data_IF_589447452016
#
_entry.id   IF_589447452016
#
_cell.length_a   1.000
_cell.length_b   1.000
_cell.length_c   1.000
_cell.angle_alpha   90.00
_cell.angle_beta   90.00
_cell.angle_gamma   90.00
#
_symmetry.space_group_name_H-M   'P 1'
#
loop_
_entity.id
_entity.type
_entity.pdbx_description
1 polymer ?
#
# COMPACT_ATOMS: atom_id res chain seq x y z
N UNK A 1 14.90 -26.67 7.37
CA UNK A 1 14.69 -26.34 6.19
C UNK A 1 13.84 -24.87 5.96
N UNK A 2 13.28 -23.56 6.63
CA UNK A 2 12.84 -22.21 6.39
C UNK A 2 12.91 -22.27 4.89
N UNK A 3 11.37 -22.24 4.55
CA UNK A 3 11.11 -21.68 3.20
C UNK A 3 10.96 -20.08 3.97
N UNK A 4 11.92 -19.16 3.09
CA UNK A 4 11.60 -17.83 3.20
C UNK A 4 10.66 -17.51 1.66
N UNK A 5 9.05 -17.48 3.38
CA UNK A 5 8.73 -16.37 2.22
C UNK A 5 9.03 -15.24 2.14
N UNK A 6 9.16 -15.13 0.58
CA UNK A 6 9.65 -14.28 -0.22
C UNK A 6 8.46 -13.21 -0.65
N UNK A 7 8.49 -12.63 0.20
CA UNK A 7 7.07 -11.09 0.29
C UNK A 7 7.94 -10.58 -1.07
N UNK A 8 6.50 -10.62 -1.81
CA UNK A 8 7.00 -10.17 -3.55
C UNK A 8 7.27 -8.30 -2.92
N UNK A 9 8.55 -8.06 -3.72
CA UNK A 9 8.67 -6.58 -3.62
C UNK A 9 7.47 -5.42 -4.24
N UNK A 10 7.00 -4.58 -3.00
CA UNK A 10 5.84 -3.71 -2.93
C UNK A 10 4.51 -4.69 -3.22
N UNK A 11 4.46 -5.71 -3.04
CA UNK A 11 3.22 -6.63 -3.07
C UNK A 11 3.37 -6.50 -4.74
N UNK A 12 3.59 -6.55 -5.36
CA UNK A 12 3.87 -6.62 -6.93
C UNK A 12 4.83 -7.99 -7.30
N UNK A 13 4.71 -7.70 -8.51
CA UNK A 13 6.05 -8.23 -9.71
C UNK A 13 6.31 -7.88 -10.90
N UNK A 14 6.92 -8.65 -11.48
CA UNK A 14 7.57 -8.01 -12.74
C UNK A 14 7.47 -8.82 -13.93
N UNK A 15 7.41 -8.15 -14.78
CA UNK A 15 7.55 -9.19 -16.55
C UNK A 15 8.52 -9.00 -17.17
N UNK A 16 8.78 -9.10 -18.24
CA UNK A 16 9.43 -8.79 -19.24
C UNK A 16 9.84 -7.37 -19.69
N UNK A 17 8.48 -7.17 -19.28
CA UNK A 17 8.71 -5.19 -20.21
C UNK A 17 8.14 -4.53 -19.18
N UNK A 18 7.97 -5.12 -17.84
CA UNK A 18 7.52 -3.68 -16.96
C UNK A 18 7.73 -4.39 -15.44
N UNK A 19 7.67 -3.57 -14.86
CA UNK A 19 7.36 -4.21 -13.21
C UNK A 19 6.15 -3.64 -12.19
N UNK A 20 5.67 -3.91 -10.99
CA UNK A 20 4.26 -3.56 -10.72
C UNK A 20 4.56 -3.54 -9.64
N UNK A 21 3.88 -2.35 -8.08
CA UNK A 21 3.86 -2.85 -6.72
C UNK A 21 1.87 -2.46 -6.88
N UNK A 22 1.58 -2.66 -5.69
CA UNK A 22 0.07 -2.58 -5.19
C UNK A 22 0.28 -1.93 -3.52
N UNK A 23 -1.10 -1.40 -3.72
CA UNK A 23 -1.48 -1.81 -2.68
C UNK A 23 -3.14 -2.35 -2.46
N UNK A 24 -3.73 -2.35 -1.50
CA UNK A 24 -5.06 -2.72 -1.16
C UNK A 24 -6.13 -1.26 -2.33
N UNK A 25 -5.59 -0.13 -2.33
CA UNK A 25 -6.09 0.46 -2.84
C UNK A 25 -5.79 1.21 -4.15
N UNK A 26 -4.42 0.76 -4.66
CA UNK A 26 -3.82 1.39 -5.86
C UNK A 26 -3.51 -0.14 -6.88
N UNK A 27 -3.19 0.20 -8.11
CA UNK A 27 -1.53 -0.83 -8.62
C UNK A 27 -0.67 0.11 -9.16
N UNK A 28 0.42 0.11 -9.16
CA UNK A 28 1.25 1.27 -9.98
C UNK A 28 2.40 0.24 -10.95
N UNK A 29 2.15 0.52 -11.72
CA UNK A 29 3.57 -0.06 -13.32
C UNK A 29 4.20 0.44 -13.69
N UNK A 30 5.45 0.15 -13.90
CA UNK A 30 6.82 0.85 -14.66
C UNK A 30 7.46 0.53 -15.61
N UNK A 31 7.25 1.07 -16.52
CA UNK A 31 7.95 0.66 -17.24
C UNK A 31 9.13 2.00 -18.23
N UNK A 32 10.24 1.20 -18.49
CA UNK A 32 11.40 2.01 -19.14
C UNK A 32 11.14 2.62 -20.30
N UNK A 33 11.50 3.76 -20.63
CA UNK A 33 11.06 4.22 -21.64
C UNK A 33 12.69 4.33 -22.27
N UNK A 34 13.12 5.05 -23.66
CA UNK A 34 13.57 5.68 -24.69
C UNK A 34 14.38 6.50 -23.73
N UNK A 35 15.49 6.97 -24.20
CA UNK A 35 16.14 8.32 -23.63
C UNK A 35 15.66 9.28 -24.10
N UNK A 36 14.86 10.18 -23.55
CA UNK A 36 14.24 11.56 -24.31
C UNK A 36 12.97 11.72 -24.29
N UNK A 37 12.42 10.36 -24.32
CA UNK A 37 10.90 10.36 -24.48
C UNK A 37 10.35 11.39 -23.48
N UNK A 38 9.10 11.97 -23.96
CA UNK A 38 8.47 12.96 -23.47
C UNK A 38 7.15 12.78 -23.67
N UNK A 39 6.24 13.50 -23.19
CA UNK A 39 4.83 13.39 -22.78
C UNK A 39 3.61 13.12 -23.69
N UNK A 40 4.35 14.11 -24.85
CA UNK A 40 3.74 14.55 -26.27
C UNK A 40 3.99 13.03 -27.23
N UNK A 41 4.96 12.35 -26.40
CA UNK A 41 5.40 11.52 -27.56
C UNK A 41 4.84 9.45 -26.96
N UNK A 42 3.70 9.95 -25.81
CA UNK A 42 2.91 9.17 -25.80
C UNK A 42 1.22 9.08 -26.14
N UNK A 43 0.65 7.59 -26.59
CA UNK A 43 -0.46 7.72 -26.49
C UNK A 43 -0.93 6.75 -25.42
N UNK A 44 -1.30 7.37 -23.66
CA UNK A 44 -1.52 6.91 -23.18
C UNK A 44 -3.46 6.61 -22.49
N UNK A 45 -3.58 5.66 -22.57
CA UNK A 45 -5.78 5.28 -22.34
C UNK A 45 -5.56 4.79 -21.00
N UNK A 46 -6.38 4.90 -20.51
CA UNK A 46 -6.99 3.90 -19.46
C UNK A 46 -8.41 3.81 -19.18
N UNK A 47 -8.91 2.73 -18.97
CA UNK A 47 -10.55 2.82 -19.13
C UNK A 47 -10.43 1.95 -17.59
N UNK A 48 -11.64 2.12 -17.31
CA UNK A 48 -12.12 1.12 -16.24
C UNK A 48 -11.57 -0.27 -16.24
N UNK A 49 -11.65 -0.58 -17.35
CA UNK A 49 -11.31 -2.02 -17.42
C UNK A 49 -9.98 -2.84 -18.10
N UNK A 50 -8.89 -1.64 -18.93
CA UNK A 50 -8.09 -2.12 -19.97
C UNK A 50 -7.18 -0.87 -19.96
N UNK A 51 -6.56 -1.03 -20.19
CA UNK A 51 -5.43 0.04 -19.84
C UNK A 51 -4.03 -0.32 -21.40
N UNK A 52 -4.11 1.22 -22.34
CA UNK A 52 -3.01 0.62 -23.37
C UNK A 52 -2.06 2.26 -22.93
N UNK A 53 -0.90 1.84 -23.70
CA UNK A 53 0.19 2.63 -23.78
C UNK A 53 1.15 2.45 -24.61
N UNK A 54 1.39 3.28 -25.91
CA UNK A 54 1.98 3.13 -26.63
C UNK A 54 2.72 4.79 -27.34
N UNK A 55 3.86 4.28 -27.68
CA UNK A 55 4.80 5.85 -28.45
C UNK A 55 4.20 5.65 -29.51
N UNK A 56 3.86 7.39 -30.17
CA UNK A 56 3.26 7.46 -31.04
C UNK A 56 4.45 7.13 -32.53
N UNK A 57 3.40 6.61 -33.48
CA UNK A 57 4.36 5.94 -34.82
C UNK A 57 5.09 4.64 -34.74
N UNK A 58 4.59 3.97 -33.45
CA UNK A 58 5.06 2.95 -33.21
C UNK A 58 3.76 2.03 -33.60
N UNK A 59 4.52 0.38 -34.15
CA UNK A 59 3.54 -0.46 -34.25
C UNK A 59 2.74 -1.13 -33.07
N UNK A 60 3.53 -1.67 -32.24
CA UNK A 60 3.75 -2.07 -31.09
C UNK A 60 3.70 -1.48 -29.66
N UNK A 61 2.51 -1.53 -29.49
CA UNK A 61 2.46 -0.77 -27.71
C UNK A 61 3.59 -0.72 -26.86
N UNK A 62 3.58 -0.18 -25.99
CA UNK A 62 4.86 -0.25 -24.27
C UNK A 62 3.69 -1.49 -23.39
N UNK A 63 2.43 -1.08 -23.31
CA UNK A 63 1.69 -2.16 -22.67
C UNK A 63 0.32 -1.89 -23.42
N UNK A 64 -0.07 -3.01 -23.68
CA UNK A 64 -1.60 -2.82 -24.10
C UNK A 64 -2.71 -4.84 -22.92
N UNK A 65 -3.85 -3.95 -22.07
CA UNK A 65 -4.20 -5.60 -22.06
C UNK A 65 -5.13 -4.98 -21.00
N UNK A 66 -5.98 -6.20 -20.58
CA UNK A 66 -7.18 -6.44 -19.56
C UNK A 66 -6.85 -6.28 -18.25
N UNK A 67 -7.36 -5.50 -16.98
CA UNK A 67 -7.11 -5.03 -15.98
C UNK A 67 -7.89 -6.32 -15.33
N UNK A 68 -7.54 -6.62 -14.24
CA UNK A 68 -8.35 -7.97 -13.73
C UNK A 68 -9.80 -7.65 -13.00
N UNK A 69 -9.70 -6.18 -12.61
CA UNK A 69 -10.46 -5.67 -11.74
C UNK A 69 -10.74 -4.42 -12.25
N UNK A 70 -11.95 -3.91 -12.17
CA UNK A 70 -12.33 -2.25 -12.13
C UNK A 70 -11.64 -1.21 -11.98
N UNK A 71 -11.34 -0.47 -11.86
CA UNK A 71 -10.53 0.96 -11.42
C UNK A 71 -10.99 2.17 -12.01
N UNK A 72 -10.81 3.66 -11.18
CA UNK A 72 -11.69 4.86 -10.90
C UNK A 72 -10.62 5.52 -12.43
N UNK A 73 -10.80 5.19 -13.43
CA UNK A 73 -9.98 5.36 -14.64
C UNK A 73 -9.84 7.31 -14.36
N UNK A 74 -10.51 8.10 -14.15
CA UNK A 74 -10.66 9.45 -13.73
C UNK A 74 -9.49 9.97 -12.92
N UNK A 75 -9.36 9.15 -11.43
CA UNK A 75 -8.75 8.94 -10.50
C UNK A 75 -7.45 8.36 -11.11
N UNK A 76 -7.14 7.60 -12.02
CA UNK A 76 -5.64 6.83 -12.34
C UNK A 76 -5.10 8.04 -12.87
N UNK A 77 -3.71 7.75 -12.93
CA UNK A 77 -3.03 9.02 -13.14
C UNK A 77 -1.68 8.39 -13.82
N UNK A 78 -1.37 8.83 -15.42
CA UNK A 78 0.07 8.66 -15.31
C UNK A 78 1.68 10.05 -15.47
N UNK A 79 2.96 9.49 -14.98
CA UNK A 79 4.14 10.25 -15.15
C UNK A 79 5.45 9.69 -15.75
N UNK A 80 5.75 11.00 -16.49
CA UNK A 80 7.48 10.69 -16.55
C UNK A 80 8.37 10.91 -15.44
N UNK A 81 9.08 9.62 -14.77
CA UNK A 81 10.17 10.16 -14.19
C UNK A 81 10.94 10.60 -14.78
N UNK A 82 12.30 11.17 -13.57
CA UNK A 82 13.48 11.69 -13.94
C UNK A 82 14.37 10.69 -14.78
N UNK A 83 14.23 9.25 -13.99
CA UNK A 83 14.64 8.68 -14.35
C UNK A 83 14.47 7.61 -15.97
N UNK A 84 13.74 8.52 -16.84
CA UNK A 84 12.81 7.88 -18.11
C UNK A 84 11.93 6.95 -17.92
N UNK A 85 11.35 6.42 -17.02
CA UNK A 85 10.38 5.46 -16.45
C UNK A 85 9.19 5.93 -17.01
N UNK A 86 8.41 5.69 -16.94
CA UNK A 86 6.85 5.55 -17.29
C UNK A 86 5.99 4.58 -15.78
N UNK A 87 5.27 6.18 -14.85
CA UNK A 87 4.93 5.36 -13.84
C UNK A 87 3.18 5.45 -14.31
N UNK A 88 2.16 4.40 -13.79
CA UNK A 88 0.97 4.57 -14.07
C UNK A 88 0.67 3.80 -12.70
N UNK A 89 -0.41 4.58 -12.32
CA UNK A 89 -0.92 4.72 -10.69
C UNK A 89 -1.85 4.34 -11.15
N UNK A 90 -3.07 3.11 -11.08
CA UNK A 90 -4.14 2.66 -10.81
C UNK A 90 -4.92 3.03 -9.85
N UNK A 91 -6.05 3.28 -9.86
CA UNK A 91 -6.72 3.38 -8.08
C UNK A 91 -8.04 2.46 -8.56
N UNK A 92 -8.03 1.55 -7.62
CA UNK A 92 -8.84 0.18 -7.83
C UNK A 92 -10.29 0.53 -7.01
N UNK A 93 -11.45 0.30 -7.83
CA UNK A 93 -13.00 0.49 -7.39
C UNK A 93 -12.60 -0.51 -6.08
N UNK A 94 -12.22 -1.40 -6.66
CA UNK A 94 -12.38 -2.74 -5.46
C UNK A 94 -11.08 -3.03 -4.07
N UNK A 95 -11.23 -2.62 -3.11
CA UNK A 95 -9.75 -2.74 -2.07
C UNK A 95 -9.67 -4.54 -2.21
N UNK A 96 -8.73 -4.53 -3.06
CA UNK A 96 -8.24 -6.22 -3.01
C UNK A 96 -6.72 -6.43 -4.12
N UNK A 97 -6.25 -7.56 -3.49
CA UNK A 97 -4.81 -7.98 -3.79
C UNK A 97 -4.85 -8.55 -5.21
N UNK A 98 -4.10 -8.09 -6.46
CA UNK A 98 -4.15 -8.50 -7.41
C UNK A 98 -2.97 -9.12 -8.02
N UNK A 99 -3.35 -10.83 -8.39
CA UNK A 99 -2.28 -11.58 -8.64
C UNK A 99 -1.46 -11.02 -9.38
N UNK A 100 -1.98 -10.25 -10.95
CA UNK A 100 -1.15 -9.92 -12.02
C UNK A 100 -1.20 -8.44 -12.09
N UNK A 101 -0.99 -7.50 -12.60
CA UNK A 101 -1.60 -6.24 -13.15
C UNK A 101 -2.30 -6.35 -14.29
N UNK A 102 -2.17 -7.44 -14.79
CA UNK A 102 -2.54 -7.58 -16.33
C UNK A 102 -3.38 -8.72 -16.48
N UNK A 103 -4.14 -8.87 -16.90
CA UNK A 103 -4.98 -10.71 -16.98
C UNK A 103 -4.38 -11.41 -17.64
N UNK A 104 -3.67 -12.44 -17.55
CA UNK A 104 -2.84 -13.43 -18.31
C UNK A 104 -1.08 -13.43 -18.16
N UNK A 105 -0.53 -12.22 -17.50
CA UNK A 105 0.51 -12.22 -16.93
C UNK A 105 0.61 -12.82 -15.80
N UNK A 106 2.28 -13.24 -15.98
CA UNK A 106 2.71 -13.90 -14.50
C UNK A 106 2.25 -13.51 -13.03
N UNK A 107 2.05 -14.27 -12.67
CA UNK A 107 1.19 -13.95 -11.13
C UNK A 107 2.02 -14.29 -9.65
N UNK A 108 1.59 -13.14 -9.00
CA UNK A 108 2.15 -13.55 -7.45
C UNK A 108 1.34 -14.58 -6.85
N UNK A 109 1.74 -15.40 -5.63
CA UNK A 109 1.19 -15.52 -4.46
C UNK A 109 0.18 -14.49 -3.51
N UNK A 110 -0.84 -13.92 -4.01
CA UNK A 110 -1.45 -12.87 -3.23
C UNK A 110 -1.37 -13.23 -1.81
N UNK A 111 -1.53 -14.66 -1.47
CA UNK A 111 -1.18 -14.94 0.18
C UNK A 111 0.15 -14.70 0.72
N UNK A 112 0.73 -14.32 -0.07
CA UNK A 112 2.49 -13.75 0.80
C UNK A 112 2.46 -12.36 1.12
N UNK A 113 1.65 -11.85 0.50
CA UNK A 113 1.78 -10.38 0.20
C UNK A 113 1.84 -9.42 1.64
N UNK A 114 2.48 -8.90 2.19
CA UNK A 114 2.62 -8.15 3.65
C UNK A 114 1.91 -7.25 3.89
N UNK A 115 0.59 -7.41 3.95
CA UNK A 115 -0.62 -6.69 4.68
C UNK A 115 -0.54 -5.70 6.09
N UNK A 116 0.36 -5.73 6.42
CA UNK A 116 1.28 -4.69 7.28
C UNK A 116 1.18 -3.66 7.00
N UNK A 117 0.25 -2.62 7.63
CA UNK A 117 0.45 -1.05 7.39
C UNK A 117 1.19 -0.74 8.72
N UNK A 118 1.97 0.78 8.59
CA UNK A 118 2.56 1.26 9.80
C UNK A 118 1.69 1.83 10.56
N UNK A 119 1.96 1.53 11.28
CA UNK A 119 0.77 2.20 13.03
C UNK A 119 0.74 3.93 12.42
N UNK A 120 1.63 4.53 12.10
CA UNK A 120 1.76 5.67 11.21
C UNK A 120 0.48 6.09 10.38
N UNK A 121 0.27 5.40 9.47
CA UNK A 121 -0.62 5.41 8.36
C UNK A 121 -2.04 5.73 8.87
N UNK A 122 -2.59 5.35 10.02
CA UNK A 122 -4.02 5.32 10.74
C UNK A 122 -3.65 6.63 11.07
N UNK A 123 -4.98 7.18 11.53
CA UNK A 123 -5.58 8.23 12.23
C UNK A 123 -5.26 8.25 13.31
N UNK A 124 -4.96 9.32 14.27
CA UNK A 124 -4.38 9.88 15.64
C UNK A 124 -5.26 8.83 17.08
N UNK A 125 -7.03 8.78 16.29
CA UNK A 125 -7.45 7.72 17.72
C UNK A 125 -7.20 6.93 17.29
N UNK A 126 -7.40 5.77 16.50
CA UNK A 126 -6.90 4.85 15.76
C UNK A 126 -5.54 4.55 16.13
N UNK A 127 -4.07 5.19 15.51
CA UNK A 127 -2.96 4.89 16.42
C UNK A 127 -3.20 4.52 18.30
N UNK A 128 -3.70 5.83 18.80
CA UNK A 128 -4.05 5.45 20.25
C UNK A 128 -4.38 4.48 20.56
N UNK A 129 -5.43 3.81 19.98
CA UNK A 129 -6.27 2.84 20.84
C UNK A 129 -5.04 1.48 19.92
N UNK A 130 -4.64 1.30 18.95
CA UNK A 130 -3.56 0.23 18.24
C UNK A 130 -2.34 0.41 19.57
N UNK A 131 -1.80 1.20 20.50
CA UNK A 131 -0.65 1.88 20.97
C UNK A 131 -1.16 1.39 21.97
N UNK A 132 -2.64 1.47 22.77
CA UNK A 132 -3.21 1.20 24.22
C UNK A 132 -3.13 -0.54 24.23
N UNK A 133 -3.59 -1.17 22.98
CA UNK A 133 -4.04 -2.71 22.94
C UNK A 133 -2.48 -3.04 22.69
N UNK A 134 -1.48 -2.49 22.32
CA UNK A 134 -0.41 -3.30 22.39
C UNK A 134 0.60 -3.21 24.07
N UNK A 135 0.70 -2.08 24.16
CA UNK A 135 0.48 -1.84 25.39
C UNK A 135 0.08 -3.31 26.75
N UNK A 136 -1.29 -2.87 26.84
CA UNK A 136 -2.03 -3.83 27.60
C UNK A 136 -1.53 -5.34 27.46
N UNK A 137 -1.52 -5.69 25.97
CA UNK A 137 -1.15 -6.91 25.84
C UNK A 137 0.28 -7.26 26.39
N UNK A 138 1.24 -6.47 26.21
CA UNK A 138 2.21 -6.86 26.63
C UNK A 138 2.27 -6.80 28.11
N UNK A 139 1.67 -6.12 28.99
CA UNK A 139 1.48 -5.98 30.27
C UNK A 139 0.57 -7.29 31.18
N UNK A 140 -0.56 -7.98 30.12
CA UNK A 140 -0.79 -8.82 30.52
C UNK A 140 0.00 -10.35 30.51
N UNK A 141 0.61 -10.28 29.29
CA UNK A 141 1.98 -11.30 29.24
C UNK A 141 2.96 -11.36 30.68
N UNK A 142 3.06 -10.41 30.98
CA UNK A 142 4.12 -9.85 32.16
C UNK A 142 3.19 -10.37 33.57
N UNK A 143 1.90 -10.74 33.38
CA UNK A 143 1.26 -10.09 34.51
C UNK A 143 1.05 -8.79 35.43
N UNK A 144 1.24 -8.00 34.71
CA UNK A 144 1.14 -6.39 35.15
C UNK A 144 -0.14 -5.63 34.64
N UNK A 145 -0.47 -4.73 35.65
CA UNK A 145 -1.38 -4.02 35.46
C UNK A 145 -1.50 -3.55 33.95
N UNK A 146 -3.12 -3.40 33.27
CA UNK A 146 -2.98 -2.58 32.21
C UNK A 146 -3.50 -1.50 32.12
N UNK A 147 -3.24 -0.24 30.96
CA UNK A 147 -3.65 0.68 31.16
C UNK A 147 -4.57 1.83 32.24
N UNK A 148 -5.30 0.94 32.13
CA UNK A 148 -6.75 1.81 32.32
C UNK A 148 -6.63 1.51 34.11
N UNK A 149 -6.14 0.05 34.48
CA UNK A 149 -5.97 0.11 36.25
C UNK A 149 -4.87 1.22 36.35
N UNK A 150 -3.54 1.50 35.48
CA UNK A 150 -2.51 2.21 36.06
C UNK A 150 -2.90 3.42 36.19
N UNK A 151 -4.09 3.78 35.69
CA UNK A 151 -4.98 4.81 35.31
C UNK A 151 -5.77 5.41 35.98
N UNK A 152 -6.60 4.36 36.85
CA UNK A 152 -7.22 4.23 38.08
C UNK A 152 -6.48 4.20 39.41
N UNK A 153 -5.61 3.68 39.50
CA UNK A 153 -4.23 3.41 40.37
C UNK A 153 -3.64 4.74 40.56
N UNK A 154 -3.26 5.55 40.10
CA UNK A 154 -2.76 7.10 39.52
C UNK A 154 -3.79 8.28 39.95
N UNK A 155 -4.93 8.33 39.75
CA UNK A 155 -5.87 8.96 40.20
C UNK A 155 -6.64 8.61 41.42
N UNK A 156 -6.74 7.32 41.82
CA UNK A 156 -6.76 7.11 43.41
C UNK A 156 -5.71 7.50 44.19
N UNK A 157 -4.57 7.84 43.48
CA UNK A 157 -2.73 8.49 44.39
C UNK A 157 -2.85 9.69 44.45
N UNK A 158 -3.13 10.18 43.72
CA UNK A 158 -3.45 11.72 43.44
C UNK A 158 -4.37 12.54 44.44
N UNK A 159 -6.10 11.86 44.47
CA UNK A 159 -7.04 12.12 45.20
C UNK A 159 -6.38 12.17 46.48
N UNK A 160 -5.80 11.01 47.07
CA UNK A 160 -5.24 11.12 48.69
C UNK A 160 -4.23 12.02 48.76
N UNK A 161 -3.45 12.14 47.74
CA UNK A 161 -2.64 13.70 47.95
C UNK A 161 -2.97 14.91 48.27
N UNK A 162 -4.08 15.13 47.57
CA UNK A 162 -4.60 16.79 47.60
C UNK A 162 -5.80 16.50 48.95
N UNK A 163 -6.07 15.35 49.20
CA UNK A 163 -6.92 15.33 50.54
C UNK A 163 -5.93 15.45 51.46
N UNK A 164 -4.49 14.77 52.08
CA UNK A 164 -4.05 15.24 52.84
C UNK A 164 -2.77 16.74 52.90
N UNK A 165 -3.07 17.31 51.56
CA UNK A 165 -2.46 18.46 51.41
C UNK A 165 -2.78 19.09 52.43
N UNK A 166 -1.70 20.32 53.37
CA UNK A 166 -2.37 21.02 54.18
C UNK A 166 -2.28 22.36 53.12
N UNK A 167 -3.37 22.62 54.12
CA UNK A 167 -4.47 24.20 53.80
C UNK A 167 -3.07 25.35 53.96
#
# INVERSE_FOLDING_TARGET
>A
MWLSILVPVGNGGSTETYTWTQSLDDTTIYIDLPDGTRSKDLDCKITSSHIRVALKNTETPLLDGELPEKVRSDESLWSIESNQTLQISLEKIKKTWWASALKGDPEIDTNQVDSTRSIQEYDSATQMAIRKAMFDQQQQRLSQPTSDVQMIDAMMANARKAANSPI
#
